data_IF_002980267117
#
_entry.id   IF_002980267117
#
_cell.length_a   1.000
_cell.length_b   1.000
_cell.length_c   1.000
_cell.angle_alpha   90.00
_cell.angle_beta   90.00
_cell.angle_gamma   90.00
#
_symmetry.space_group_name_H-M   'P 1'
#
loop_
_entity.id
_entity.type
_entity.pdbx_description
1 polymer ?
#
# COMPACT_ATOMS: atom_id res chain seq x y z
N UNK A 1 0.90 -17.36 10.22
CA UNK A 1 0.38 -17.53 11.93
C UNK A 1 -0.84 -17.44 12.09
N UNK A 2 -1.51 -15.99 11.30
CA UNK A 2 -2.82 -15.88 12.10
C UNK A 2 -3.64 -16.96 10.78
N UNK A 3 -3.34 -16.97 9.46
CA UNK A 3 -4.00 -17.89 8.53
C UNK A 3 -3.86 -19.26 8.99
N UNK A 4 -2.76 -19.67 9.43
CA UNK A 4 -2.62 -21.18 9.69
C UNK A 4 -3.51 -21.27 10.72
N UNK A 5 -4.05 -20.77 12.12
CA UNK A 5 -4.80 -20.71 13.20
C UNK A 5 -6.27 -20.90 12.26
N UNK A 6 -6.65 -20.15 11.49
CA UNK A 6 -7.78 -19.79 10.61
C UNK A 6 -8.44 -21.21 9.74
N UNK A 7 -7.10 -21.48 8.92
CA UNK A 7 -7.19 -23.19 8.30
C UNK A 7 -7.30 -24.35 9.46
N UNK A 8 -6.33 -24.03 10.05
CA UNK A 8 -6.42 -25.58 11.50
C UNK A 8 -8.29 -25.39 11.63
N UNK A 9 -8.51 -24.15 12.11
CA UNK A 9 -9.64 -24.52 12.62
C UNK A 9 -10.60 -24.93 11.75
N UNK A 10 -10.84 -25.14 10.44
CA UNK A 10 -11.30 -25.90 8.98
C UNK A 10 -11.03 -27.25 9.01
N UNK A 11 -9.90 -27.77 9.57
CA UNK A 11 -9.42 -28.88 8.87
C UNK A 11 -8.63 -28.78 8.18
N UNK A 12 -8.14 -27.73 7.64
CA UNK A 12 -6.68 -27.40 6.43
C UNK A 12 -5.80 -27.31 7.36
N UNK A 13 -4.47 -27.45 6.51
CA UNK A 13 -3.69 -27.64 6.88
C UNK A 13 -2.73 -26.97 6.02
N UNK A 14 -1.99 -25.77 6.17
CA UNK A 14 -1.47 -24.90 5.18
C UNK A 14 0.26 -25.68 5.52
N UNK A 15 0.26 -26.84 4.14
CA UNK A 15 1.38 -27.26 3.73
C UNK A 15 2.42 -26.22 3.06
N UNK A 16 2.23 -25.61 2.17
CA UNK A 16 3.85 -24.65 1.42
C UNK A 16 3.32 -23.12 1.39
N UNK A 17 3.96 -22.20 1.06
CA UNK A 17 3.84 -20.91 1.02
C UNK A 17 4.94 -20.56 -0.50
N UNK A 18 4.61 -19.25 -0.77
CA UNK A 18 5.58 -18.75 -1.59
C UNK A 18 5.40 -17.07 -1.83
N UNK A 19 6.37 -16.33 -1.77
CA UNK A 19 6.22 -15.06 -1.32
C UNK A 19 6.09 -14.65 -2.98
N UNK A 20 5.37 -13.21 -2.89
CA UNK A 20 5.17 -13.09 -4.71
C UNK A 20 5.58 -11.45 -4.39
N UNK A 21 6.18 -10.88 -5.17
CA UNK A 21 6.34 -9.36 -5.07
C UNK A 21 5.23 -8.57 -5.31
N UNK A 22 4.18 -8.74 -5.68
CA UNK A 22 2.66 -8.01 -5.92
C UNK A 22 2.25 -7.30 -5.00
N UNK A 23 2.20 -6.27 -5.16
CA UNK A 23 1.41 -5.11 -4.08
C UNK A 23 2.53 -4.48 -3.58
N UNK A 24 3.41 -5.10 -3.09
CA UNK A 24 4.65 -4.70 -2.60
C UNK A 24 5.13 -6.07 -1.73
N UNK A 25 4.82 -7.08 -2.05
CA UNK A 25 5.01 -8.06 -1.23
C UNK A 25 3.42 -8.81 -0.80
N UNK A 26 3.43 -10.09 -1.05
CA UNK A 26 2.14 -11.29 -0.87
C UNK A 26 2.43 -12.20 -1.00
N UNK A 27 1.89 -13.33 -0.09
CA UNK A 27 1.87 -14.42 0.20
C UNK A 27 1.32 -15.65 -0.75
N UNK A 28 2.04 -16.23 -1.52
CA UNK A 28 0.28 -18.21 -1.57
C UNK A 28 0.75 -18.40 -1.13
N UNK A 29 -0.35 -19.47 -0.57
CA UNK A 29 -0.85 -20.25 0.40
C UNK A 29 -1.04 -21.31 -0.35
N UNK A 30 -0.88 -22.50 0.54
CA UNK A 30 -0.98 -23.73 -0.18
C UNK A 30 -1.73 -24.94 0.92
N UNK A 31 -2.88 -24.87 0.76
CA UNK A 31 -3.66 -25.56 2.09
C UNK A 31 -4.17 -26.79 1.49
N UNK A 32 -4.15 -27.59 2.58
CA UNK A 32 -4.54 -29.13 2.00
C UNK A 32 -5.72 -29.85 2.88
N UNK A 33 -6.46 -30.70 2.40
CA UNK A 33 -6.92 -31.61 4.36
C UNK A 33 -6.13 -31.96 5.04
N UNK A 34 -6.86 -31.81 6.44
CA UNK A 34 -5.58 -32.09 7.61
C UNK A 34 -4.74 -33.83 7.16
N UNK A 35 -3.35 -33.47 7.33
CA UNK A 35 -2.38 -35.24 6.99
C UNK A 35 -2.61 -35.34 5.66
N UNK A 36 -3.14 -34.56 4.65
CA UNK A 36 -2.79 -35.00 3.17
C UNK A 36 -1.59 -34.35 2.78
N UNK A 37 -0.62 -33.61 3.16
CA UNK A 37 0.94 -33.50 3.03
C UNK A 37 1.00 -32.60 4.71
N UNK A 38 3.08 -33.19 4.29
CA UNK A 38 3.48 -32.65 5.56
C UNK A 38 3.58 -31.37 5.17
N UNK A 39 4.30 -30.38 6.55
CA UNK A 39 4.14 -28.93 6.39
C UNK A 39 5.80 -28.86 6.08
N UNK A 40 5.55 -28.24 5.06
CA UNK A 40 7.37 -27.70 3.92
C UNK A 40 7.93 -26.61 5.03
N UNK A 41 9.24 -27.09 4.64
CA UNK A 41 10.44 -25.83 5.10
C UNK A 41 10.13 -24.75 5.26
N UNK A 42 9.60 -24.05 4.05
CA UNK A 42 9.24 -22.40 3.72
C UNK A 42 7.89 -22.11 4.51
N UNK A 43 7.05 -23.13 4.73
CA UNK A 43 6.19 -22.62 6.22
C UNK A 43 6.66 -22.42 7.15
N UNK A 44 7.97 -23.02 7.58
CA UNK A 44 8.58 -23.47 8.97
C UNK A 44 9.43 -22.06 8.85
N UNK A 45 10.19 -21.91 7.66
CA UNK A 45 11.02 -20.52 7.95
C UNK A 45 10.29 -19.29 7.88
N UNK A 46 9.18 -19.09 7.43
CA UNK A 46 8.27 -17.85 7.36
C UNK A 46 8.12 -17.84 8.80
N UNK A 47 7.63 -18.81 9.11
CA UNK A 47 6.81 -18.85 10.87
C UNK A 47 7.97 -18.51 11.91
N UNK A 48 9.40 -18.95 11.42
CA UNK A 48 10.42 -18.65 12.28
C UNK A 48 10.79 -16.98 12.13
N UNK A 49 10.92 -16.60 11.61
CA UNK A 49 10.85 -15.36 10.43
C UNK A 49 9.58 -14.37 11.50
N UNK A 50 8.88 -14.17 11.23
CA UNK A 50 7.63 -14.01 11.89
C UNK A 50 7.58 -13.88 13.01
N UNK A 51 7.55 -15.04 14.09
CA UNK A 51 8.61 -15.20 15.60
C UNK A 51 9.62 -14.04 16.09
N UNK A 52 10.55 -14.36 15.03
CA UNK A 52 12.05 -13.10 15.19
C UNK A 52 11.28 -12.05 15.16
N UNK A 53 10.37 -11.44 14.69
CA UNK A 53 9.96 -10.42 13.92
C UNK A 53 9.17 -9.91 14.93
N UNK A 54 8.66 -10.36 15.86
CA UNK A 54 7.80 -10.09 17.08
C UNK A 54 6.38 -10.19 16.71
N UNK A 55 5.87 -10.71 15.12
CA UNK A 55 4.87 -10.44 14.96
C UNK A 55 2.80 -11.27 15.89
N UNK A 56 3.58 -12.25 17.03
CA UNK A 56 2.77 -12.42 17.39
C UNK A 56 3.02 -12.10 18.93
N UNK A 57 3.48 -10.68 18.76
CA UNK A 57 3.34 -10.03 20.22
C UNK A 57 2.60 -8.71 19.97
N UNK A 58 1.98 -8.15 21.31
CA UNK A 58 1.27 -7.07 21.19
C UNK A 58 2.24 -5.77 20.82
N UNK A 59 3.31 -5.55 21.67
CA UNK A 59 4.34 -5.10 22.09
C UNK A 59 4.81 -4.48 20.50
N UNK A 60 4.73 -5.58 19.40
CA UNK A 60 5.20 -5.08 18.04
C UNK A 60 4.28 -4.06 17.32
N UNK A 61 3.12 -4.44 17.65
CA UNK A 61 1.83 -3.08 16.84
C UNK A 61 1.54 -2.12 17.26
N UNK A 62 2.03 -1.43 19.06
CA UNK A 62 2.15 -0.76 19.89
C UNK A 62 2.89 0.66 19.03
N UNK A 63 3.85 0.52 18.51
CA UNK A 63 5.04 1.53 17.72
C UNK A 63 3.76 1.90 16.20
N UNK A 64 3.84 0.74 15.74
CA UNK A 64 2.76 1.13 14.65
C UNK A 64 2.20 2.28 14.15
N UNK A 65 0.90 2.39 14.95
CA UNK A 65 0.37 4.19 14.87
C UNK A 65 1.13 5.30 15.06
N UNK A 66 1.94 5.38 15.90
CA UNK A 66 3.24 6.43 15.51
C UNK A 66 3.72 6.60 14.07
N UNK A 67 4.15 5.33 13.54
CA UNK A 67 4.92 5.34 12.09
C UNK A 67 3.78 6.00 11.42
N UNK A 68 2.58 5.08 11.51
CA UNK A 68 1.18 5.77 10.19
C UNK A 68 1.15 7.53 10.87
N UNK A 69 1.26 7.77 11.74
CA UNK A 69 1.11 9.65 12.08
C UNK A 69 2.43 9.90 11.55
N UNK A 70 3.56 9.67 11.38
CA UNK A 70 4.96 9.97 10.99
C UNK A 70 5.08 10.11 9.25
N UNK A 71 4.06 9.16 8.91
CA UNK A 71 4.10 8.83 7.69
C UNK A 71 2.88 10.30 7.00
N UNK A 72 2.21 10.56 7.56
CA UNK A 72 0.95 11.47 7.50
C UNK A 72 2.09 12.72 8.02
N UNK A 73 2.60 12.96 8.63
CA UNK A 73 3.39 14.13 9.18
C UNK A 73 4.39 14.48 7.56
N UNK A 74 5.18 13.46 7.17
CA UNK A 74 6.42 13.53 6.17
C UNK A 74 5.21 13.97 5.18
N UNK A 75 3.86 13.35 4.35
CA UNK A 75 3.56 13.61 3.61
C UNK A 75 2.85 15.00 3.59
N UNK A 76 2.26 15.26 4.71
CA UNK A 76 1.75 16.81 4.65
C UNK A 76 2.97 17.88 4.67
N UNK A 77 3.93 17.83 5.48
CA UNK A 77 5.03 18.28 5.11
C UNK A 77 5.59 18.84 3.61
N UNK A 78 6.16 17.77 3.17
CA UNK A 78 6.57 17.80 2.06
C UNK A 78 5.35 18.75 0.62
N UNK A 79 4.03 17.95 0.76
CA UNK A 79 3.10 18.62 0.24
C UNK A 79 2.50 20.63 0.16
N UNK A 80 2.71 21.10 1.68
CA UNK A 80 2.69 21.97 2.57
C UNK A 80 3.93 23.07 1.88
N UNK A 81 5.16 22.10 1.76
CA UNK A 81 6.50 23.02 0.97
C UNK A 81 6.17 23.03 -0.16
N UNK A 82 5.95 22.19 -1.33
CA UNK A 82 5.89 22.47 -2.90
C UNK A 82 4.54 23.62 -2.84
N UNK A 83 3.65 23.32 -1.94
CA UNK A 83 2.46 24.27 -2.38
C UNK A 83 3.02 26.21 -1.98
N UNK A 84 3.72 26.11 -1.28
CA UNK A 84 4.15 27.35 -0.40
C UNK A 84 5.26 28.12 -1.91
N UNK A 85 6.26 27.07 -2.04
CA UNK A 85 6.77 27.17 -3.42
C UNK A 85 5.90 27.61 -5.05
N UNK A 86 4.63 27.44 -4.74
CA UNK A 86 3.99 27.81 -5.87
C UNK A 86 3.88 26.54 -7.28
N UNK A 87 3.99 25.53 -6.49
CA UNK A 87 4.21 24.25 -7.43
C UNK A 87 2.39 23.65 -7.25
N UNK A 88 2.63 23.00 -8.39
CA UNK A 88 1.09 22.50 -9.11
C UNK A 88 1.61 20.91 -8.82
N UNK A 89 0.80 20.31 -8.15
CA UNK A 89 0.75 18.80 -7.51
C UNK A 89 -0.32 17.95 -8.52
N UNK A 90 -0.01 17.16 -9.69
CA UNK A 90 -0.83 15.84 -9.68
C UNK A 90 -0.44 14.54 -9.35
N UNK A 91 -1.08 13.39 -8.87
CA UNK A 91 -1.32 12.30 -9.14
C UNK A 91 -1.16 11.67 -10.10
N UNK A 92 -0.41 10.62 -9.70
CA UNK A 92 -0.54 9.15 -10.93
C UNK A 92 -0.77 7.90 -10.20
N UNK A 93 -1.73 7.59 -11.13
CA UNK A 93 -2.79 6.31 -10.72
C UNK A 93 -3.83 6.67 -9.39
N UNK A 94 -4.48 6.13 -9.31
CA UNK A 94 -6.07 5.98 -8.58
C UNK A 94 -6.28 4.92 -7.89
N UNK A 95 -5.15 4.61 -7.30
CA UNK A 95 -5.79 2.83 -6.64
C UNK A 95 -6.35 3.14 -5.23
N UNK A 96 -7.09 2.33 -4.97
CA UNK A 96 -7.54 2.20 -3.42
C UNK A 96 -6.72 2.43 -2.33
N UNK A 97 -5.25 1.70 -2.18
CA UNK A 97 -4.63 1.84 -1.40
C UNK A 97 -4.19 3.75 -1.11
N UNK A 98 -4.19 4.47 -2.33
CA UNK A 98 -3.92 5.70 -2.71
C UNK A 98 -4.67 6.50 -2.35
N UNK A 99 -6.14 6.22 -2.50
CA UNK A 99 -6.72 7.12 -1.98
C UNK A 99 -7.32 6.92 -0.36
N UNK A 100 -7.19 5.64 0.61
CA UNK A 100 -7.47 5.59 1.75
C UNK A 100 -5.91 6.59 2.23
N UNK A 101 -5.08 6.69 1.80
CA UNK A 101 -3.89 7.25 2.70
C UNK A 101 -4.20 9.02 2.26
N UNK A 102 -4.41 9.32 0.87
CA UNK A 102 -5.17 10.90 0.81
C UNK A 102 -6.21 11.34 1.79
N UNK A 103 -7.40 9.86 1.91
CA UNK A 103 -8.51 10.39 3.07
C UNK A 103 -7.89 10.63 4.71
N UNK A 104 -7.25 9.66 4.86
CA UNK A 104 -6.45 9.31 6.08
C UNK A 104 -5.80 10.66 6.15
N UNK A 105 -4.80 11.61 5.46
CA UNK A 105 -4.32 12.50 5.51
C UNK A 105 -4.60 13.44 5.53
N UNK A 106 -6.03 13.90 4.87
CA UNK A 106 -6.84 14.67 4.74
C UNK A 106 -6.53 15.31 3.57
N UNK A 107 -5.69 15.27 2.38
CA UNK A 107 -5.43 15.36 1.40
C UNK A 107 -6.85 15.95 0.76
N UNK A 108 -6.42 16.97 -0.14
CA UNK A 108 -7.79 17.08 -1.17
C UNK A 108 -7.19 17.90 -2.60
N UNK A 109 -7.81 18.76 -2.70
CA UNK A 109 -7.62 19.49 -4.13
C UNK A 109 -7.19 20.74 -3.98
N UNK A 110 -7.02 21.53 -2.47
CA UNK A 110 -5.99 22.52 -2.22
C UNK A 110 -4.68 21.79 -2.44
N UNK A 111 -4.48 20.58 -2.41
CA UNK A 111 -2.98 19.69 -2.22
C UNK A 111 -2.65 19.23 -3.42
N UNK A 112 -3.70 18.50 -4.09
CA UNK A 112 -3.56 17.75 -5.01
C UNK A 112 -4.16 18.41 -6.16
N UNK A 113 -4.07 18.88 -7.40
CA UNK A 113 -5.11 19.69 -8.57
C UNK A 113 -5.81 18.31 -9.27
N UNK A 114 -4.95 17.64 -9.44
CA UNK A 114 -5.92 16.41 -10.27
C UNK A 114 -4.81 14.89 -10.20
N UNK A 115 -5.67 13.49 -10.36
CA UNK A 115 -4.71 12.39 -10.13
C UNK A 115 -5.06 12.06 -12.01
N UNK A 116 -4.22 11.14 -12.69
CA UNK A 116 -4.13 10.42 -13.74
C UNK A 116 -4.11 9.09 -13.74
N UNK A 117 -5.32 8.29 -14.67
CA UNK A 117 -5.31 6.87 -14.39
C UNK A 117 -5.49 6.36 -15.84
N UNK A 118 -4.53 5.23 -16.43
CA UNK A 118 -4.34 4.63 -17.08
C UNK A 118 -6.22 3.47 -17.50
N UNK A 119 -6.74 3.39 -16.76
CA UNK A 119 -8.00 2.63 -16.15
C UNK A 119 -9.09 3.58 -16.87
N UNK A 120 -9.68 3.76 -18.46
CA UNK A 120 -10.89 4.43 -18.61
C UNK A 120 -12.44 4.00 -18.14
N UNK A 121 -12.30 3.42 -16.99
CA UNK A 121 -13.31 3.14 -15.95
C UNK A 121 -13.43 4.34 -15.07
N UNK A 122 -12.28 4.94 -15.00
CA UNK A 122 -12.00 5.90 -13.85
C UNK A 122 -11.74 7.30 -14.48
N UNK A 123 -11.45 7.45 -15.49
CA UNK A 123 -11.52 8.46 -16.19
C UNK A 123 -12.52 9.31 -16.32
N UNK A 124 -12.32 10.53 -16.02
CA UNK A 124 -13.69 11.71 -16.05
C UNK A 124 -14.30 11.93 -14.52
N UNK A 125 -13.86 10.67 -13.53
CA UNK A 125 -14.18 10.36 -12.31
C UNK A 125 -13.86 11.25 -11.15
N UNK A 126 -14.20 11.25 -10.08
CA UNK A 126 -13.33 11.64 -9.07
C UNK A 126 -12.96 10.72 -7.49
N UNK A 127 -11.97 10.80 -6.97
CA UNK A 127 -11.37 10.00 -6.12
C UNK A 127 -12.75 10.01 -5.04
N UNK A 128 -12.58 9.13 -4.28
CA UNK A 128 -14.03 8.95 -3.71
C UNK A 128 -13.51 9.65 -1.85
N UNK A 129 -14.28 10.64 -1.37
CA UNK A 129 -14.06 11.73 -0.05
C UNK A 129 -13.19 12.48 -0.22
N UNK A 130 -12.24 12.51 -1.55
CA UNK A 130 -11.37 13.66 -1.68
C UNK A 130 -11.43 14.33 -2.46
N UNK A 131 -12.60 13.96 -3.85
CA UNK A 131 -12.74 14.94 -4.58
C UNK A 131 -11.81 15.21 -5.32
N UNK A 132 -11.02 14.51 -5.61
CA UNK A 132 -9.97 14.96 -6.53
C UNK A 132 -9.93 14.28 -7.99
N UNK A 133 -10.39 15.24 -9.13
CA UNK A 133 -11.02 14.14 -10.59
C UNK A 133 -9.62 14.07 -11.26
N UNK A 134 -10.40 13.06 -11.94
CA UNK A 134 -9.06 11.75 -12.55
C UNK A 134 -9.57 11.75 -13.96
N UNK A 135 -8.04 12.16 -14.78
CA UNK A 135 -7.58 12.25 -16.09
C UNK A 135 -7.11 11.31 -16.86
N UNK A 136 -7.18 11.35 -17.98
CA UNK A 136 -6.68 10.19 -18.82
C UNK A 136 -4.85 10.67 -18.99
N UNK A 137 -4.11 9.99 -18.45
CA UNK A 137 -2.48 10.18 -18.59
C UNK A 137 -1.79 11.17 -19.00
N UNK A 138 -2.53 10.96 -20.68
CA UNK A 138 -2.17 12.55 -21.44
C UNK A 138 -2.59 13.83 -20.98
N UNK A 139 -2.85 13.92 -19.68
CA UNK A 139 -2.85 15.47 -19.28
C UNK A 139 -1.25 15.58 -18.39
N UNK A 140 -0.85 14.81 -18.19
CA UNK A 140 0.71 15.11 -17.59
C UNK A 140 1.33 15.30 -19.07
N UNK A 141 1.30 15.29 -20.02
CA UNK A 141 1.97 14.97 -21.00
C UNK A 141 2.29 16.76 -21.01
N UNK A 142 1.17 17.37 -20.99
CA UNK A 142 1.19 18.68 -21.73
C UNK A 142 1.91 19.65 -20.56
N UNK A 143 1.88 18.60 -19.39
CA UNK A 143 2.70 19.67 -18.18
C UNK A 143 3.97 19.18 -18.12
N UNK A 144 4.65 18.08 -18.73
CA UNK A 144 6.15 17.58 -18.51
C UNK A 144 6.71 18.46 -19.06
N UNK A 145 6.44 19.53 -19.91
CA UNK A 145 8.14 20.61 -20.14
C UNK A 145 8.27 21.15 -18.29
N UNK A 146 7.95 21.18 -17.10
CA UNK A 146 8.02 21.39 -15.91
C UNK A 146 8.45 20.65 -14.94
N UNK A 147 8.13 19.02 -15.16
CA UNK A 147 8.21 17.99 -14.15
C UNK A 147 9.11 16.89 -14.21
N UNK A 148 10.53 16.91 -13.39
CA UNK A 148 11.23 16.35 -13.56
C UNK A 148 10.83 14.70 -12.66
N UNK A 149 10.82 13.53 -12.98
CA UNK A 149 9.91 12.41 -12.12
C UNK A 149 11.07 12.41 -10.42
N UNK A 150 10.06 12.14 -9.93
CA UNK A 150 10.21 11.90 -8.64
C UNK A 150 10.70 10.53 -8.41
N UNK A 151 11.89 10.10 -7.64
CA UNK A 151 11.87 8.41 -7.50
C UNK A 151 11.17 7.98 -6.45
N UNK A 152 10.81 6.87 -6.88
CA UNK A 152 9.78 5.96 -5.91
C UNK A 152 10.50 6.23 -4.49
N UNK A 153 9.66 6.10 -3.67
CA UNK A 153 9.69 6.09 -2.41
C UNK A 153 10.37 4.69 -1.74
N UNK A 154 11.13 4.29 -1.80
CA UNK A 154 11.96 3.44 -0.65
C UNK A 154 11.54 3.71 0.45
N UNK A 155 10.27 2.62 0.86
CA UNK A 155 9.95 2.34 2.37
C UNK A 155 11.15 0.91 2.56
N UNK A 156 12.24 2.17 2.89
CA UNK A 156 13.84 1.42 3.76
C UNK A 156 12.94 0.56 5.17
N UNK A 157 13.07 -0.77 4.57
CA UNK A 157 12.78 -1.69 5.50
C UNK A 157 13.40 -1.89 7.00
#
# INVERSE_FOLDING_TARGET
MAAERIFAAHGITLFDVEEIPTHGGSLRIYGCHTDAYPVGPRVKELRAREERAGFNRMERYSTFTEQVKETKRKLLEFLIQAKREGKSIAGYGAPGKGNTLLNYCGIRTDFIDYTVDRSLYKQGKFLPGTHIPIYAPQKNRVNEARLRPYPPLELQG
#
